data_IF_799418914489
#
_entry.id   IF_799418914489
#
_cell.length_a   1.000
_cell.length_b   1.000
_cell.length_c   1.000
_cell.angle_alpha   90.00
_cell.angle_beta   90.00
_cell.angle_gamma   90.00
#
_symmetry.space_group_name_H-M   'P 1'
#
loop_
_entity.id
_entity.type
_entity.pdbx_description
1 polymer ?
#
# COMPACT_ATOMS: atom_id res chain seq x y z
N UNK A 1 -18.20 7.38 -6.23
CA UNK A 1 -18.69 6.19 -5.22
C UNK A 1 -17.34 6.54 -4.42
N UNK A 2 -16.88 6.94 -3.08
CA UNK A 2 -15.59 7.31 -2.88
C UNK A 2 -14.48 5.76 -3.25
N UNK A 3 -13.37 5.33 -2.80
CA UNK A 3 -12.71 4.33 -3.18
C UNK A 3 -13.18 3.15 -2.53
N UNK A 4 -12.90 3.61 -0.98
CA UNK A 4 -13.27 2.59 0.21
C UNK A 4 -14.55 1.28 0.16
N UNK A 5 -15.63 2.04 -0.40
CA UNK A 5 -16.83 1.41 -1.25
C UNK A 5 -16.93 0.90 -2.53
N UNK A 6 -16.67 1.66 -3.41
CA UNK A 6 -16.22 0.97 -4.81
C UNK A 6 -15.95 -0.30 -4.85
N UNK A 7 -15.30 -1.15 -4.74
CA UNK A 7 -14.81 -2.28 -5.00
C UNK A 7 -16.09 -2.80 -4.25
N UNK A 8 -16.99 -2.66 -3.22
CA UNK A 8 -18.29 -3.54 -2.54
C UNK A 8 -19.18 -3.29 -3.30
N UNK A 9 -19.54 -2.34 -3.73
CA UNK A 9 -20.17 -2.09 -4.89
C UNK A 9 -20.15 -2.63 -6.21
N UNK A 10 -19.17 -2.51 -6.82
CA UNK A 10 -18.74 -3.33 -8.18
C UNK A 10 -19.06 -4.95 -7.91
N UNK A 11 -18.52 -5.53 -6.57
CA UNK A 11 -19.02 -6.55 -6.76
C UNK A 11 -20.16 -6.99 -6.12
N UNK A 12 -21.15 -6.19 -5.41
CA UNK A 12 -22.36 -6.21 -5.62
C UNK A 12 -23.65 -6.38 -6.29
N UNK A 13 -23.26 -5.60 -6.93
CA UNK A 13 -23.81 -4.99 -8.33
C UNK A 13 -23.06 -6.51 -9.52
N UNK A 14 -21.86 -6.85 -9.71
CA UNK A 14 -21.94 -8.22 -10.36
C UNK A 14 -22.57 -9.00 -10.18
N UNK A 15 -22.66 -9.48 -8.95
CA UNK A 15 -23.39 -10.66 -8.17
C UNK A 15 -24.80 -10.59 -8.51
N UNK A 16 -25.51 -9.47 -8.62
CA UNK A 16 -26.44 -8.99 -8.89
C UNK A 16 -27.20 -9.61 -10.35
N UNK A 17 -26.20 -9.75 -10.83
CA UNK A 17 -26.46 -9.82 -12.28
C UNK A 17 -26.86 -7.66 -13.29
N UNK A 18 -26.65 -7.09 -12.62
CA UNK A 18 -26.96 -5.35 -12.94
C UNK A 18 -25.41 -4.88 -13.12
N UNK A 19 -25.63 -5.04 -14.89
CA UNK A 19 -24.48 -4.76 -15.75
C UNK A 19 -24.16 -3.05 -15.39
N UNK A 20 -22.98 -2.92 -15.17
CA UNK A 20 -22.19 -1.74 -14.84
C UNK A 20 -21.16 -1.45 -15.71
N UNK A 21 -21.64 -1.40 -16.89
CA UNK A 21 -20.61 -1.35 -18.44
C UNK A 21 -19.15 -1.94 -17.87
N UNK A 22 -18.78 -0.62 -17.22
CA UNK A 22 -17.27 -0.20 -17.28
C UNK A 22 -17.23 -0.22 -15.60
N UNK A 23 -16.21 -0.50 -14.70
CA UNK A 23 -15.88 -0.35 -13.21
C UNK A 23 -14.18 -0.12 -13.47
N UNK A 24 -13.79 1.24 -12.40
CA UNK A 24 -12.69 1.22 -12.22
C UNK A 24 -12.46 0.76 -10.83
N UNK A 25 -11.45 -0.36 -10.24
CA UNK A 25 -11.74 -1.09 -9.37
C UNK A 25 -9.71 -1.86 -9.14
N UNK A 26 -9.98 -2.18 -7.96
CA UNK A 26 -8.19 -2.91 -7.98
C UNK A 26 -8.00 -4.32 -8.39
N UNK A 27 -6.78 -4.13 -8.79
CA UNK A 27 -6.35 -5.77 -9.48
C UNK A 27 -7.02 -6.66 -8.29
N UNK A 28 -7.07 -6.91 -7.16
CA UNK A 28 -7.42 -8.06 -6.18
C UNK A 28 -8.62 -8.45 -6.64
N UNK A 29 -9.91 -6.79 -6.47
CA UNK A 29 -11.17 -7.11 -7.01
C UNK A 29 -11.33 -7.71 -8.41
N UNK A 30 -10.55 -7.33 -9.17
CA UNK A 30 -10.29 -7.53 -10.81
C UNK A 30 -10.57 -9.10 -11.17
N UNK A 31 -9.44 -9.90 -9.89
CA UNK A 31 -9.06 -11.51 -10.23
C UNK A 31 -9.80 -12.31 -9.59
N UNK A 32 -10.76 -11.32 -8.40
CA UNK A 32 -11.69 -12.25 -7.66
C UNK A 32 -13.21 -12.06 -8.98
N UNK A 33 -13.62 -11.03 -9.10
CA UNK A 33 -14.65 -10.95 -10.40
C UNK A 33 -14.30 -12.18 -11.20
N UNK A 34 -13.25 -11.63 -12.20
CA UNK A 34 -12.67 -12.81 -13.43
C UNK A 34 -12.94 -14.39 -12.68
N UNK A 35 -12.64 -14.59 -11.60
CA UNK A 35 -12.31 -16.17 -10.70
C UNK A 35 -13.80 -16.41 -10.96
N UNK A 36 -14.79 -15.81 -10.53
CA UNK A 36 -16.54 -15.95 -10.42
C UNK A 36 -17.09 -16.21 -11.25
N UNK A 37 -16.14 -15.59 -12.58
CA UNK A 37 -17.14 -15.70 -13.98
C UNK A 37 -18.33 -14.36 -14.11
N UNK A 38 -18.11 -13.33 -13.48
CA UNK A 38 -19.39 -12.40 -12.98
C UNK A 38 -18.44 -10.98 -13.66
N UNK A 39 -17.34 -11.17 -14.48
CA UNK A 39 -16.88 -9.92 -15.74
C UNK A 39 -16.67 -10.92 -16.88
N UNK A 40 -16.51 -10.22 -17.96
CA UNK A 40 -15.87 -11.29 -19.38
C UNK A 40 -14.61 -10.53 -19.54
N UNK A 41 -13.66 -11.91 -19.84
CA UNK A 41 -12.21 -11.38 -20.47
C UNK A 41 -12.25 -10.11 -21.26
N UNK A 42 -11.03 -9.25 -21.57
CA UNK A 42 -10.61 -8.32 -22.40
C UNK A 42 -9.38 -8.97 -23.23
N UNK A 43 -9.30 -8.25 -24.68
CA UNK A 43 -8.33 -8.54 -25.22
C UNK A 43 -7.66 -7.29 -25.56
N UNK A 44 -6.20 -7.16 -24.62
CA UNK A 44 -5.15 -6.95 -24.88
C UNK A 44 -4.51 -7.09 -26.41
N UNK A 45 -4.79 -6.06 -27.45
CA UNK A 45 -3.31 -6.76 -28.79
C UNK A 45 -2.08 -6.65 -28.12
N UNK A 46 -1.22 -7.69 -28.99
CA UNK A 46 0.55 -7.12 -28.43
C UNK A 46 1.03 -5.77 -28.64
N UNK A 47 0.56 -5.12 -29.26
CA UNK A 47 1.30 -3.87 -29.44
C UNK A 47 1.02 -3.00 -28.30
N UNK A 48 -0.36 -3.01 -28.02
CA UNK A 48 -1.28 -2.52 -26.66
C UNK A 48 0.06 -2.93 -25.68
N UNK A 49 -0.06 -4.35 -25.45
CA UNK A 49 0.84 -4.97 -24.42
C UNK A 49 2.08 -4.76 -23.83
N UNK A 50 2.71 -4.44 -25.39
CA UNK A 50 4.12 -3.86 -25.48
C UNK A 50 4.11 -2.06 -24.67
N UNK A 51 3.36 -1.53 -24.71
CA UNK A 51 3.21 -0.30 -24.11
C UNK A 51 3.39 -0.30 -22.32
N UNK A 52 3.50 -1.57 -21.67
CA UNK A 52 2.92 -1.21 -20.42
C UNK A 52 4.17 -2.56 -19.93
N UNK A 53 4.56 -2.00 -18.76
CA UNK A 53 5.70 -2.68 -17.94
C UNK A 53 4.75 -4.46 -17.71
N UNK A 54 5.16 -5.18 -17.35
CA UNK A 54 5.38 -7.04 -17.22
C UNK A 54 4.52 -6.81 -16.70
N UNK A 55 5.00 -6.41 -15.34
CA UNK A 55 4.31 -6.36 -13.94
C UNK A 55 2.95 -5.76 -13.76
N UNK A 56 2.66 -4.38 -14.67
CA UNK A 56 1.87 -4.12 -14.91
C UNK A 56 0.33 -4.64 -15.24
N UNK A 57 0.74 -5.90 -16.49
CA UNK A 57 -0.23 -6.71 -16.99
C UNK A 57 -0.38 -7.54 -16.43
N UNK A 58 0.77 -8.25 -15.67
CA UNK A 58 0.33 -9.13 -14.45
C UNK A 58 -0.71 -9.24 -13.74
N UNK A 59 -1.27 -7.44 -13.33
CA UNK A 59 -1.82 -7.23 -12.26
C UNK A 59 -3.31 -7.54 -12.47
N UNK A 60 -3.72 -7.21 -13.75
CA UNK A 60 -4.89 -7.47 -14.83
C UNK A 60 -5.08 -8.95 -15.53
N UNK A 61 -4.17 -9.67 -14.91
CA UNK A 61 -3.89 -11.14 -16.01
C UNK A 61 -3.97 -12.33 -14.73
N UNK A 62 -5.20 -13.09 -15.06
CA UNK A 62 -5.42 -14.45 -14.56
C UNK A 62 -5.69 -15.45 -15.11
N UNK A 63 -4.99 -16.95 -14.93
CA UNK A 63 -5.51 -17.89 -15.40
C UNK A 63 -5.28 -17.73 -16.97
N UNK A 64 -3.56 -17.21 -17.22
CA UNK A 64 -3.50 -16.90 -18.98
C UNK A 64 -4.66 -15.50 -19.85
N UNK A 65 -5.20 -15.21 -18.88
CA UNK A 65 -6.21 -14.24 -19.53
C UNK A 65 -6.61 -12.91 -19.12
N UNK A 66 -6.57 -11.80 -19.84
CA UNK A 66 -6.88 -10.20 -19.02
C UNK A 66 -7.93 -9.85 -19.26
N UNK A 67 -8.48 -9.63 -17.78
CA UNK A 67 -9.70 -8.84 -17.00
C UNK A 67 -10.11 -7.59 -16.98
N UNK A 68 -8.88 -6.99 -17.52
CA UNK A 68 -9.40 -5.36 -17.80
C UNK A 68 -8.10 -4.79 -17.96
N UNK A 69 -8.37 -3.86 -18.43
CA UNK A 69 -7.13 -2.89 -18.91
C UNK A 69 -6.40 -1.78 -17.56
N UNK A 70 -5.22 -1.93 -17.62
CA UNK A 70 -4.92 -1.41 -16.29
C UNK A 70 -5.07 0.13 -17.03
N UNK A 71 -5.03 0.78 -15.83
CA UNK A 71 -5.34 2.44 -15.95
C UNK A 71 -4.53 3.27 -14.69
N UNK A 72 -3.79 2.89 -13.90
CA UNK A 72 -3.11 3.83 -13.25
C UNK A 72 -2.68 2.91 -12.30
N UNK A 73 -1.03 2.70 -11.79
CA UNK A 73 -0.42 2.41 -11.37
C UNK A 73 0.35 3.31 -10.77
N UNK A 74 0.80 3.14 -9.03
CA UNK A 74 1.56 4.11 -8.44
C UNK A 74 2.78 2.72 -8.03
N UNK A 75 3.99 3.78 -7.64
CA UNK A 75 4.80 3.31 -6.27
C UNK A 75 4.97 4.10 -5.22
N UNK A 76 5.14 3.28 -4.13
CA UNK A 76 5.15 4.03 -3.01
C UNK A 76 6.36 4.61 -2.18
N UNK A 77 6.98 5.30 -1.76
CA UNK A 77 8.08 6.55 -1.78
C UNK A 77 7.58 6.82 -0.48
N UNK A 78 8.75 6.82 0.71
CA UNK A 78 8.64 7.81 1.85
C UNK A 78 8.46 9.26 1.70
N UNK A 79 8.20 10.34 1.85
CA UNK A 79 8.48 11.67 1.94
C UNK A 79 9.09 12.27 3.48
N UNK A 80 9.91 12.67 3.50
CA UNK A 80 10.83 13.37 4.78
C UNK A 80 10.66 14.96 4.75
N UNK A 81 10.11 15.29 5.74
CA UNK A 81 10.30 16.84 6.12
C UNK A 81 10.83 17.22 6.85
N UNK A 82 12.63 17.88 5.78
CA UNK A 82 13.38 17.83 5.86
C UNK A 82 13.80 19.06 7.05
N UNK A 83 12.76 20.79 7.18
CA UNK A 83 12.57 21.06 7.34
C UNK A 83 12.39 20.25 9.50
N UNK A 84 11.80 19.46 9.90
CA UNK A 84 11.34 19.01 10.83
C UNK A 84 12.95 18.35 11.50
N UNK A 85 13.33 17.58 10.54
CA UNK A 85 14.31 16.31 10.74
C UNK A 85 15.75 17.29 11.30
N UNK A 86 15.76 18.91 10.75
CA UNK A 86 16.96 19.66 10.76
C UNK A 86 16.59 20.25 12.05
N UNK A 87 15.45 20.60 12.87
CA UNK A 87 15.10 21.13 13.79
C UNK A 87 15.06 20.02 14.91
N UNK A 88 14.96 18.58 14.69
CA UNK A 88 15.25 17.95 15.51
C UNK A 88 16.99 17.54 16.20
N UNK A 89 17.43 18.07 14.82
CA UNK A 89 19.03 17.67 15.27
C UNK A 89 20.12 16.87 14.39
N UNK A 90 18.96 15.93 13.09
CA UNK A 90 19.57 15.51 12.42
C UNK A 90 19.51 15.95 10.97
N UNK A 91 20.49 14.89 10.30
CA UNK A 91 20.72 15.29 8.78
C UNK A 91 19.78 15.23 7.93
N UNK A 92 18.99 15.63 6.94
CA UNK A 92 18.12 14.95 6.36
C UNK A 92 18.31 14.01 4.92
N UNK A 93 19.23 13.29 5.45
CA UNK A 93 19.18 11.81 4.27
C UNK A 93 18.50 10.99 5.05
N UNK A 94 17.99 10.24 3.30
CA UNK A 94 17.25 9.69 3.35
C UNK A 94 17.85 7.89 4.12
N UNK A 95 16.74 7.43 5.33
CA UNK A 95 17.81 6.48 6.30
C UNK A 95 17.75 5.15 5.12
N UNK A 96 18.62 4.30 5.29
CA UNK A 96 18.81 3.04 4.75
C UNK A 96 18.29 1.63 5.53
N UNK A 97 18.56 1.95 6.39
CA UNK A 97 18.25 0.83 7.62
C UNK A 97 16.44 1.04 8.78
N UNK A 98 16.32 0.26 8.84
CA UNK A 98 14.98 0.14 10.06
C UNK A 98 15.68 0.48 10.53
N UNK A 99 16.56 1.05 12.04
CA UNK A 99 17.51 1.44 12.93
C UNK A 99 17.45 2.85 12.28
N UNK A 100 18.08 3.18 11.62
CA UNK A 100 18.08 4.50 10.82
C UNK A 100 17.08 5.31 10.43
N UNK A 101 15.76 4.42 10.32
CA UNK A 101 14.58 4.98 10.11
C UNK A 101 13.88 5.66 11.60
N UNK A 102 13.68 4.16 12.48
CA UNK A 102 13.39 4.90 13.55
C UNK A 102 13.88 5.89 14.26
N UNK A 103 15.42 5.76 14.34
CA UNK A 103 16.16 6.85 15.08
C UNK A 103 15.88 8.54 14.53
N UNK A 104 15.77 8.48 13.58
CA UNK A 104 14.95 10.05 12.53
C UNK A 104 13.71 9.80 12.93
N UNK A 105 12.78 8.67 13.27
CA UNK A 105 11.86 9.17 13.43
C UNK A 105 11.47 9.69 15.20
N UNK A 106 12.26 8.68 15.77
CA UNK A 106 12.24 8.96 17.24
C UNK A 106 12.59 10.48 17.60
N UNK A 107 13.78 11.03 16.85
CA UNK A 107 14.36 11.92 17.05
C UNK A 107 13.40 13.46 16.95
N UNK A 108 12.89 13.50 15.67
CA UNK A 108 11.58 14.48 15.07
C UNK A 108 10.65 14.46 16.72
N UNK A 109 10.11 13.45 16.91
CA UNK A 109 9.32 12.95 18.33
C UNK A 109 9.45 13.57 19.69
N UNK A 110 10.73 13.45 19.76
CA UNK A 110 11.36 13.80 20.82
C UNK A 110 11.49 14.85 20.78
N UNK A 111 11.91 15.88 19.92
CA UNK A 111 12.57 16.99 19.91
C UNK A 111 12.01 17.94 19.44
N UNK A 112 11.23 17.83 18.72
CA UNK A 112 9.94 18.96 17.81
C UNK A 112 8.42 18.42 18.53
N UNK A 113 7.45 19.55 18.33
CA UNK A 113 5.94 19.44 17.87
C UNK A 113 5.60 17.94 17.50
N UNK A 114 6.06 17.54 16.42
CA UNK A 114 5.13 16.81 15.42
C UNK A 114 5.74 15.70 16.23
N UNK A 115 4.93 14.79 15.34
CA UNK A 115 5.16 12.91 15.67
C UNK A 115 6.34 12.43 14.36
N UNK A 116 7.09 11.36 15.00
CA UNK A 116 8.33 11.12 13.87
C UNK A 116 7.86 11.06 12.48
N UNK A 117 6.73 10.08 12.63
CA UNK A 117 6.06 8.95 11.54
C UNK A 117 5.02 9.14 11.39
N UNK A 118 4.36 9.12 10.19
CA UNK A 118 2.93 8.58 9.84
C UNK A 118 2.31 6.92 9.69
N UNK A 119 1.97 6.66 10.51
CA UNK A 119 1.31 5.09 10.31
C UNK A 119 -0.14 4.95 10.32
N UNK A 120 -0.71 4.17 8.71
CA UNK A 120 -1.70 3.81 8.76
C UNK A 120 -2.11 2.64 9.87
N UNK A 121 -3.05 2.65 10.77
CA UNK A 121 -3.61 1.08 11.45
C UNK A 121 -5.11 0.52 11.45
N UNK A 122 -5.98 1.80 10.50
CA UNK A 122 -7.47 1.53 10.13
C UNK A 122 -7.32 0.40 9.43
N UNK A 123 -8.62 -0.79 9.04
CA UNK A 123 -9.21 -1.27 8.45
C UNK A 123 -9.10 -1.34 6.92
N UNK A 124 -8.32 -0.90 6.23
CA UNK A 124 -8.37 -0.37 4.63
C UNK A 124 -6.92 -0.86 3.95
N UNK A 125 -7.39 -0.71 3.04
CA UNK A 125 -6.51 -1.30 1.74
C UNK A 125 -4.96 -0.49 2.12
N UNK A 126 -4.85 0.87 2.40
CA UNK A 126 -3.90 1.33 2.29
C UNK A 126 -2.82 1.17 4.01
N UNK A 127 -3.55 0.64 4.69
CA UNK A 127 -2.70 -0.11 6.05
C UNK A 127 -1.89 -1.23 5.64
N UNK A 128 -2.55 -1.84 4.70
CA UNK A 128 -1.92 -3.34 4.16
C UNK A 128 -0.73 -2.75 3.15
N UNK A 129 -0.77 -1.84 2.65
CA UNK A 129 -0.20 -1.48 1.21
C UNK A 129 1.55 -0.70 2.53
N UNK A 130 0.90 0.13 3.23
CA UNK A 130 2.19 0.84 3.78
C UNK A 130 3.03 -0.97 5.04
N UNK A 131 2.43 -1.47 5.28
CA UNK A 131 2.85 -2.41 5.64
C UNK A 131 3.67 -3.61 4.81
N UNK A 132 3.44 -3.61 3.88
CA UNK A 132 3.96 -4.64 3.04
C UNK A 132 5.40 -4.27 2.37
N UNK A 133 5.81 -2.82 2.39
CA UNK A 133 6.69 -1.75 2.20
C UNK A 133 7.65 -2.70 3.11
N UNK A 134 7.45 -2.67 4.12
CA UNK A 134 8.29 -3.23 5.29
C UNK A 134 8.78 -4.62 5.25
N UNK A 135 7.53 -5.50 5.07
CA UNK A 135 7.88 -6.64 5.00
C UNK A 135 8.49 -7.12 3.86
N UNK A 136 8.49 -6.66 2.41
CA UNK A 136 9.00 -6.28 1.17
C UNK A 136 10.52 -6.20 1.25
N UNK A 137 10.73 -5.00 1.88
CA UNK A 137 11.76 -4.95 2.10
C UNK A 137 12.67 -5.85 3.77
N UNK A 138 12.36 -6.36 4.10
CA UNK A 138 12.65 -7.64 4.83
C UNK A 138 12.73 -8.89 4.50
N UNK A 139 12.97 -8.80 3.48
CA UNK A 139 12.96 -10.19 2.60
C UNK A 139 11.47 -11.13 2.66
N UNK A 140 10.11 -10.92 3.43
CA UNK A 140 9.52 -11.38 3.82
C UNK A 140 8.25 -11.28 2.45
N UNK A 141 7.66 -12.38 2.37
CA UNK A 141 6.78 -12.82 1.29
C UNK A 141 4.96 -12.84 1.84
N UNK A 142 4.07 -12.82 1.50
CA UNK A 142 2.41 -13.04 1.24
C UNK A 142 2.51 -14.30 1.02
N UNK A 143 3.07 -14.57 -0.03
CA UNK A 143 2.72 -15.96 -0.65
C UNK A 143 4.06 -15.95 -1.93
N UNK A 144 4.23 -17.42 -2.37
CA UNK A 144 5.52 -17.82 -3.18
C UNK A 144 5.01 -17.34 -4.73
N UNK A 145 5.66 -16.73 -4.94
CA UNK A 145 4.89 -16.45 -6.34
C UNK A 145 4.87 -17.45 -7.83
N UNK A 146 5.51 -18.56 -7.37
CA UNK A 146 5.69 -19.77 -8.89
C UNK A 146 4.61 -20.75 -7.96
N UNK A 147 4.50 -21.15 -6.66
CA UNK A 147 3.76 -21.92 -5.99
C UNK A 147 2.30 -21.48 -5.79
N UNK A 148 2.14 -20.50 -5.22
CA UNK A 148 0.79 -19.75 -4.87
C UNK A 148 0.80 -19.83 -3.43
N UNK A 149 1.91 -20.70 -3.12
CA UNK A 149 1.60 -21.36 -1.76
C UNK A 149 1.67 -20.34 -0.21
N UNK A 150 1.12 -19.78 0.95
CA UNK A 150 1.26 -18.86 1.48
C UNK A 150 1.90 -18.93 2.69
N UNK A 151 2.87 -17.97 2.35
CA UNK A 151 4.30 -17.30 3.28
C UNK A 151 4.40 -16.52 4.27
N UNK A 152 3.40 -16.02 4.52
CA UNK A 152 2.83 -14.91 5.46
C UNK A 152 3.36 -15.22 6.92
N UNK A 153 3.22 -16.55 7.49
CA UNK A 153 3.57 -16.94 8.52
C UNK A 153 5.19 -17.18 8.48
N UNK A 154 5.69 -16.20 8.41
CA UNK A 154 7.38 -16.18 8.32
C UNK A 154 8.10 -15.36 9.41
N UNK A 155 9.28 -15.66 9.75
CA UNK A 155 10.45 -14.92 11.01
C UNK A 155 10.39 -13.71 10.76
N UNK A 156 10.22 -13.69 9.00
CA UNK A 156 10.79 -11.70 8.38
C UNK A 156 8.85 -11.16 8.81
N UNK A 157 7.90 -11.75 8.58
CA UNK A 157 6.71 -11.35 8.90
C UNK A 157 6.73 -10.49 10.65
N UNK A 158 6.69 -11.42 11.54
CA UNK A 158 7.03 -11.48 12.85
C UNK A 158 7.81 -10.16 13.27
N UNK A 159 9.19 -10.18 12.40
CA UNK A 159 10.13 -9.02 12.51
C UNK A 159 9.62 -7.70 12.26
N UNK A 160 9.27 -7.93 10.77
CA UNK A 160 8.36 -6.39 10.53
C UNK A 160 7.32 -6.23 11.31
N UNK A 161 6.17 -7.17 11.89
CA UNK A 161 4.83 -6.84 13.17
C UNK A 161 5.66 -6.05 14.34
N UNK A 162 6.81 -6.30 14.47
CA UNK A 162 7.36 -5.53 15.55
C UNK A 162 8.39 -4.52 15.46
N UNK A 163 8.32 -4.43 14.14
CA UNK A 163 8.73 -3.22 13.61
C UNK A 163 7.79 -2.43 13.62
N UNK A 164 6.92 -2.20 12.97
CA UNK A 164 5.74 -1.46 12.64
C UNK A 164 5.41 -1.42 13.85
N UNK A 165 5.22 -2.04 14.89
CA UNK A 165 4.43 -1.58 16.14
C UNK A 165 5.39 -0.75 17.13
N UNK A 166 6.57 -0.78 16.66
CA UNK A 166 7.59 -0.07 17.37
C UNK A 166 7.71 1.44 16.85
N UNK A 167 7.44 1.65 15.06
CA UNK A 167 6.91 2.73 14.81
C UNK A 167 6.01 3.02 15.34
N UNK A 168 5.06 2.89 15.50
CA UNK A 168 3.34 3.11 16.16
C UNK A 168 3.86 4.15 17.47
N UNK A 169 4.81 3.69 18.37
CA UNK A 169 4.92 3.84 19.13
C UNK A 169 5.97 5.89 19.40
N UNK A 170 6.27 5.99 18.00
CA UNK A 170 6.62 7.33 17.69
C UNK A 170 5.94 8.56 16.29
N UNK A 171 4.68 7.68 16.26
CA UNK A 171 3.49 7.91 15.18
C UNK A 171 2.98 8.96 15.61
N UNK A 172 2.14 9.48 14.84
CA UNK A 172 0.84 10.54 15.33
C UNK A 172 -0.27 9.66 16.05
N UNK A 173 -0.85 10.11 17.05
CA UNK A 173 -1.45 9.72 18.04
C UNK A 173 -2.94 8.69 17.63
N UNK A 174 -2.74 7.92 18.39
CA UNK A 174 -3.86 6.78 17.64
C UNK A 174 -4.01 6.36 16.08
N UNK A 175 -2.78 6.02 15.60
CA UNK A 175 -2.78 4.98 14.34
C UNK A 175 -4.08 4.44 13.88
N UNK A 176 -4.66 3.54 14.51
CA UNK A 176 -5.43 2.81 14.03
C UNK A 176 -6.58 3.53 13.74
N UNK A 177 -6.81 4.44 13.81
CA UNK A 177 -7.97 5.12 12.92
C UNK A 177 -7.72 6.38 11.76
N UNK A 178 -5.97 6.14 11.59
CA UNK A 178 -5.64 6.80 10.59
C UNK A 178 -5.52 6.41 8.87
N UNK A 179 -5.90 6.70 7.95
CA UNK A 179 -5.61 5.97 6.76
C UNK A 179 -4.76 6.90 5.81
N UNK A 180 -4.49 6.98 4.77
CA UNK A 180 -3.24 7.47 4.24
C UNK A 180 -3.55 8.99 3.70
N UNK A 181 -4.84 9.03 3.39
CA UNK A 181 -5.10 10.76 3.14
C UNK A 181 -4.79 11.59 4.23
N UNK A 182 -5.44 11.33 5.62
CA UNK A 182 -5.30 12.01 6.71
C UNK A 182 -3.89 12.14 6.97
N UNK A 183 -3.11 10.80 6.96
CA UNK A 183 -1.46 11.67 7.43
C UNK A 183 -0.72 12.27 6.06
N UNK A 184 -1.11 12.18 5.04
CA UNK A 184 -1.32 13.41 3.74
C UNK A 184 -1.20 14.92 4.45
N UNK A 185 -2.09 14.75 4.95
CA UNK A 185 -3.16 16.32 5.51
C UNK A 185 -1.98 16.54 6.68
N UNK A 186 -1.74 15.48 7.52
CA UNK A 186 -0.62 15.79 8.70
C UNK A 186 0.76 16.42 8.34
N UNK A 187 0.99 15.52 6.89
CA UNK A 187 2.48 15.88 6.77
C UNK A 187 2.61 17.24 5.98
N UNK A 188 1.59 17.68 5.14
CA UNK A 188 1.28 19.04 4.61
C UNK A 188 0.98 20.09 5.90
N UNK A 189 0.66 19.97 7.05
CA UNK A 189 0.27 20.80 8.35
C UNK A 189 1.75 21.02 8.60
N UNK A 190 2.78 20.37 8.44
CA UNK A 190 4.06 19.90 9.28
C UNK A 190 3.88 19.27 10.83
N UNK A 191 2.61 18.06 10.91
CA UNK A 191 2.33 17.63 12.35
C UNK A 191 3.34 16.12 12.50
N UNK A 192 3.76 16.01 11.15
CA UNK A 192 4.46 14.52 10.89
C UNK A 192 5.56 14.56 9.75
N UNK A 193 7.09 14.49 10.96
CA UNK A 193 8.34 14.00 10.02
C UNK A 193 8.49 13.28 8.60
N UNK A 194 8.13 12.22 8.69
CA UNK A 194 7.81 11.10 7.93
C UNK A 194 6.82 10.47 7.34
#
# INVERSE_FOLDING_TARGET
VPWGTCQDKSMTLAAAGDPVGLAYIGSRTLKQLGRAGLIIPVDISEEMQALYQPGVLATVSDGGQFWGYPHAFSTKAMFINCGLVEAAGEACVAPRTWTGLYNMAKAVNDNTSAAGIGITGKDFDNTMHQFLNYLYSNGGSVSDAATGEITFNSPETIETLEFYGKLAGVAQEGPMGYERSQLTQLYNDGQIGM
#
